data_IF_190422294621
#
_entry.id   IF_190422294621
#
_cell.length_a   1.000
_cell.length_b   1.000
_cell.length_c   1.000
_cell.angle_alpha   90.00
_cell.angle_beta   90.00
_cell.angle_gamma   90.00
#
_symmetry.space_group_name_H-M   'P 1'
#
loop_
_entity.id
_entity.type
_entity.pdbx_description
1 polymer ?
#
# COMPACT_ATOMS: atom_id res chain seq x y z
N UNK A 1 21.44 17.45 23.95
CA UNK A 1 21.21 17.75 22.82
C UNK A 1 20.89 16.05 22.32
N UNK A 2 19.44 15.90 21.47
CA UNK A 2 19.43 14.55 20.95
C UNK A 2 19.11 15.12 19.75
N UNK A 3 19.62 13.85 18.75
CA UNK A 3 19.89 14.29 17.11
C UNK A 3 18.27 14.27 17.00
N UNK A 4 17.75 14.92 16.75
CA UNK A 4 16.04 15.25 15.98
C UNK A 4 16.50 14.31 14.35
N UNK A 5 16.98 12.88 14.49
CA UNK A 5 16.37 12.39 12.79
C UNK A 5 15.66 13.20 12.05
N UNK A 6 15.34 14.01 11.50
CA UNK A 6 14.28 14.46 10.82
C UNK A 6 14.39 13.71 9.36
N UNK A 7 14.33 12.59 9.86
CA UNK A 7 13.23 12.15 8.27
C UNK A 7 12.22 12.92 7.58
N UNK A 8 12.67 13.52 7.10
CA UNK A 8 11.75 14.75 6.26
C UNK A 8 10.71 14.12 5.25
N UNK A 9 10.71 12.26 5.46
CA UNK A 9 9.84 11.74 4.26
C UNK A 9 8.42 12.14 5.56
N UNK A 10 7.69 13.10 5.34
CA UNK A 10 6.36 13.51 5.87
C UNK A 10 5.57 12.04 5.21
N UNK A 11 4.56 11.56 5.55
CA UNK A 11 4.24 10.08 5.90
C UNK A 11 3.92 9.73 4.42
N UNK A 12 4.78 9.40 3.32
CA UNK A 12 4.69 8.99 2.04
C UNK A 12 2.72 8.19 2.16
N UNK A 13 1.93 9.05 1.40
CA UNK A 13 0.52 8.97 2.07
C UNK A 13 0.24 7.30 1.51
N UNK A 14 0.71 6.37 2.41
CA UNK A 14 0.63 4.73 2.11
C UNK A 14 -0.26 4.60 2.53
N UNK A 15 -1.91 3.81 1.82
CA UNK A 15 -3.44 3.41 2.32
C UNK A 15 -2.98 1.99 2.18
N UNK A 16 -3.48 1.16 3.24
CA UNK A 16 -3.28 -0.41 3.08
C UNK A 16 -4.84 -0.59 2.57
N UNK A 17 -4.66 -1.67 1.36
CA UNK A 17 -5.71 -1.79 0.69
C UNK A 17 -5.89 -3.31 0.59
N UNK A 18 -7.06 -3.82 0.90
CA UNK A 18 -7.27 -5.48 1.01
C UNK A 18 -8.61 -5.89 0.50
N UNK A 19 -8.54 -6.84 -0.62
CA UNK A 19 -9.67 -7.33 -1.22
C UNK A 19 -9.64 -8.81 -0.55
N UNK A 20 -11.19 -9.11 -0.48
CA UNK A 20 -11.51 -10.50 0.21
C UNK A 20 -12.50 -11.33 -0.75
N UNK A 21 -11.34 -12.16 -1.19
CA UNK A 21 -11.71 -13.63 -2.33
C UNK A 21 -13.32 -13.93 -1.50
N UNK A 22 -13.62 -14.85 -2.71
CA UNK A 22 -14.98 -15.33 -2.76
C UNK A 22 -14.54 -16.81 -2.06
N UNK A 23 -13.14 -17.33 -1.82
CA UNK A 23 -12.93 -18.47 -1.24
C UNK A 23 -12.07 -18.08 0.08
N UNK A 24 -12.91 -16.90 0.62
CA UNK A 24 -12.51 -16.30 1.85
C UNK A 24 -11.26 -15.95 2.10
N UNK A 25 -10.31 -15.98 1.61
CA UNK A 25 -9.18 -15.85 1.08
C UNK A 25 -8.81 -13.92 1.17
N UNK A 26 -8.05 -13.08 1.85
CA UNK A 26 -8.10 -11.90 1.55
C UNK A 26 -6.49 -11.40 1.35
N UNK A 27 -6.43 -10.96 0.07
CA UNK A 27 -4.96 -10.00 -0.46
C UNK A 27 -4.94 -8.99 -0.08
N UNK A 28 -3.80 -8.38 0.37
CA UNK A 28 -3.79 -7.09 1.61
C UNK A 28 -2.24 -6.58 0.90
N UNK A 29 -2.24 -5.41 0.63
CA UNK A 29 -0.52 -4.37 0.40
C UNK A 29 -0.90 -3.05 0.61
N UNK A 30 -0.03 -2.22 0.71
CA UNK A 30 0.38 -1.18 0.68
C UNK A 30 0.65 -0.70 -0.18
N UNK A 31 0.08 0.49 -0.86
CA UNK A 31 -0.01 1.53 -2.09
C UNK A 31 0.11 3.32 -1.53
N UNK A 32 0.70 3.91 -2.43
CA UNK A 32 1.10 4.89 -2.60
C UNK A 32 -0.38 5.52 -3.06
N UNK A 33 -0.80 6.84 -2.65
CA UNK A 33 -2.41 7.01 -2.61
C UNK A 33 -2.09 7.90 -4.16
N UNK A 34 -1.21 7.99 -4.41
CA UNK A 34 -0.82 8.46 -5.56
C UNK A 34 -0.83 7.43 -6.95
N UNK A 35 -1.79 6.19 -6.75
CA UNK A 35 -1.86 5.07 -7.43
C UNK A 35 -2.69 4.82 -7.91
N UNK A 36 -2.97 4.57 -8.94
CA UNK A 36 -4.42 4.36 -9.62
C UNK A 36 -4.93 2.99 -9.21
N UNK A 37 -6.80 2.78 -9.30
CA UNK A 37 -6.71 2.07 -9.34
C UNK A 37 -6.51 0.78 -10.05
N UNK A 38 -6.32 0.81 -11.50
CA UNK A 38 -5.79 -0.21 -12.09
C UNK A 38 -4.32 -0.65 -11.35
N UNK A 39 -3.61 0.16 -11.36
CA UNK A 39 -1.83 0.13 -11.08
C UNK A 39 -2.57 -1.02 -9.82
N UNK A 40 -3.33 -0.98 -8.96
CA UNK A 40 -3.97 -1.73 -7.91
C UNK A 40 -4.24 -2.66 -7.96
N UNK A 41 -4.81 -3.21 -9.20
CA UNK A 41 -5.70 -4.02 -9.29
C UNK A 41 -4.54 -5.15 -9.91
N UNK A 42 -3.24 -4.52 -11.41
CA UNK A 42 -2.73 -4.85 -12.27
C UNK A 42 -1.10 -5.88 -10.71
N UNK A 43 -1.29 -4.99 -9.92
CA UNK A 43 -0.29 -6.03 -8.49
C UNK A 43 -0.91 -6.98 -8.30
N UNK A 44 -2.20 -6.80 -7.72
CA UNK A 44 -2.89 -7.97 -7.22
C UNK A 44 -2.46 -9.43 -8.32
N UNK A 45 -2.95 -9.23 -9.60
CA UNK A 45 -2.76 -9.76 -10.64
C UNK A 45 -0.83 -10.57 -10.68
N UNK A 46 -0.29 -9.69 -10.59
CA UNK A 46 1.57 -10.13 -10.41
C UNK A 46 1.75 -10.74 -9.59
N UNK A 47 0.89 -10.45 -8.83
CA UNK A 47 1.42 -11.52 -6.83
C UNK A 47 0.84 -12.81 -7.00
N UNK A 48 0.19 -13.00 -8.17
CA UNK A 48 -0.59 -14.42 -8.14
C UNK A 48 -0.04 -15.62 -8.84
#
# INVERSE_FOLDING_TARGET
MVPVSRSREGPENIVRIAFQLDDGSRLQDAFCSRQTLWELLSHFAQTS
#
